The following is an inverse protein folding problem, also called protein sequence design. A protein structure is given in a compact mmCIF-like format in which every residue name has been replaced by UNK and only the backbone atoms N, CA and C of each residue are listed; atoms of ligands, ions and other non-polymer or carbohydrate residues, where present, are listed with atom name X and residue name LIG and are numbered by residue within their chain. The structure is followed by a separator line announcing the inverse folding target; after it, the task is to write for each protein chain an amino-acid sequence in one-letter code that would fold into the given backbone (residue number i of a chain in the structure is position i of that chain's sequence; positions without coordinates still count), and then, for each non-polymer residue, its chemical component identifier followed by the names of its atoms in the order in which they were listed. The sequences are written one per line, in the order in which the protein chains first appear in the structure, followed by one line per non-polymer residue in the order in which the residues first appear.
data_IF_247135805782
#
_entry.id   IF_247135805782
#
_cell.length_a   1.000
_cell.length_b   1.000
_cell.length_c   1.000
_cell.angle_alpha   90.00
_cell.angle_beta   90.00
_cell.angle_gamma   90.00
#
_symmetry.space_group_name_H-M   'P 1'
#
loop_
_entity.id
_entity.type
_entity.pdbx_description
1 polymer ?
#
# COMPACT_ATOMS: atom_id res chain seq x y z
N UNK A 1 -13.02 -4.87 18.42
CA UNK A 1 -13.54 -4.81 16.58
C UNK A 1 -15.09 -4.78 16.68
N UNK A 2 -15.38 -3.94 17.10
CA UNK A 2 -16.65 -3.08 17.03
C UNK A 2 -17.34 -4.10 15.78
N UNK A 3 -18.68 -4.92 15.82
CA UNK A 3 -19.24 -4.98 15.27
C UNK A 3 -19.42 -6.54 14.60
N UNK A 4 -18.30 -6.66 15.38
CA UNK A 4 -17.71 -8.46 14.88
C UNK A 4 -17.47 -9.63 16.23
N UNK A 5 -17.36 -8.79 17.56
CA UNK A 5 -17.18 -9.46 18.63
C UNK A 5 -17.73 -8.69 20.36
N UNK A 6 -18.39 -8.75 20.72
CA UNK A 6 -18.58 -8.44 22.05
C UNK A 6 -17.61 -8.27 22.88
N UNK A 7 -17.32 -7.48 23.53
CA UNK A 7 -16.47 -6.87 24.69
C UNK A 7 -15.55 -8.14 25.30
N UNK A 8 -16.83 -8.50 26.17
CA UNK A 8 -16.10 -9.93 26.70
C UNK A 8 -15.28 -10.88 25.86
N UNK A 9 -15.19 -11.24 24.27
CA UNK A 9 -14.78 -12.10 23.44
C UNK A 9 -13.95 -11.18 22.97
N UNK A 10 -12.95 -9.97 23.13
CA UNK A 10 -12.27 -9.46 22.09
C UNK A 10 -11.18 -10.04 22.07
N UNK A 11 -10.95 -10.38 22.83
CA UNK A 11 -9.45 -11.01 22.69
C UNK A 11 -8.95 -11.70 21.79
N UNK A 12 -7.74 -11.13 20.92
CA UNK A 12 -7.59 -11.94 19.60
C UNK A 12 -6.08 -12.18 19.57
N UNK A 13 -5.51 -12.87 19.02
CA UNK A 13 -3.99 -13.76 19.09
C UNK A 13 -3.43 -13.25 17.28
N UNK A 14 -2.49 -12.91 17.45
CA UNK A 14 -1.50 -12.10 15.86
C UNK A 14 -0.50 -13.11 15.91
N UNK A 15 -1.04 -14.34 14.90
CA UNK A 15 0.38 -14.95 14.65
C UNK A 15 1.06 -14.41 13.52
N UNK A 16 2.54 -14.59 13.25
CA UNK A 16 3.26 -13.48 12.73
C UNK A 16 3.20 -14.46 10.97
N UNK A 17 3.31 -13.88 10.20
CA UNK A 17 3.59 -14.87 8.78
C UNK A 17 5.36 -14.70 9.01
N UNK A 18 5.60 -15.11 8.84
CA UNK A 18 7.33 -15.10 8.60
C UNK A 18 8.08 -14.23 7.37
N UNK A 19 6.85 -14.72 5.81
CA UNK A 19 7.65 -14.52 4.61
C UNK A 19 7.33 -12.82 4.81
N UNK A 20 6.81 -12.56 5.74
CA UNK A 20 6.79 -10.59 5.12
C UNK A 20 7.23 -10.31 6.26
N UNK A 21 8.50 -11.02 6.79
CA UNK A 21 9.33 -10.19 7.39
C UNK A 21 10.08 -8.91 6.67
N UNK A 22 10.37 -7.51 7.20
CA UNK A 22 11.30 -6.37 6.43
C UNK A 22 12.08 -5.70 7.68
N UNK A 23 13.47 -5.66 7.19
CA UNK A 23 13.65 -4.71 7.92
C UNK A 23 13.30 -2.83 7.33
N UNK A 24 13.00 -2.09 8.02
CA UNK A 24 12.50 -0.60 7.89
C UNK A 24 14.11 -0.32 7.55
N UNK A 25 14.19 0.49 6.71
CA UNK A 25 15.66 1.32 5.65
C UNK A 25 16.01 2.62 6.42
N UNK A 26 14.30 3.34 6.96
CA UNK A 26 14.55 4.61 7.62
C UNK A 26 15.36 4.72 9.06
N UNK A 27 15.40 3.02 9.94
CA UNK A 27 15.86 3.64 11.02
C UNK A 27 17.35 2.97 11.12
N UNK A 28 18.10 2.98 10.44
CA UNK A 28 19.55 2.25 10.65
C UNK A 28 20.52 2.86 11.85
N UNK A 29 20.21 4.23 12.28
CA UNK A 29 20.82 4.94 13.17
C UNK A 29 20.29 5.03 15.08
N UNK A 30 19.31 4.30 14.65
CA UNK A 30 18.42 4.21 15.72
C UNK A 30 18.34 2.69 16.50
N UNK A 31 19.19 1.74 15.79
CA UNK A 31 18.84 0.21 15.60
C UNK A 31 18.04 -0.01 14.74
N UNK A 32 18.22 -1.61 14.42
CA UNK A 32 17.06 -1.52 13.40
C UNK A 32 15.58 -2.35 13.81
N UNK A 33 14.82 -1.78 13.10
CA UNK A 33 13.56 -2.04 13.26
C UNK A 33 13.19 -2.74 12.19
N UNK A 34 12.23 -3.97 12.39
CA UNK A 34 11.57 -4.66 11.39
C UNK A 34 10.01 -5.36 12.21
N UNK A 35 9.37 -5.60 10.90
CA UNK A 35 8.41 -5.53 11.23
C UNK A 35 7.70 -7.32 10.26
N UNK A 36 6.70 -7.49 11.08
CA UNK A 36 5.75 -8.93 10.01
C UNK A 36 4.43 -8.55 10.00
N UNK A 37 3.42 -9.18 9.20
CA UNK A 37 2.74 -8.85 9.46
C UNK A 37 1.89 -10.28 9.66
N UNK A 38 0.61 -10.11 10.54
CA UNK A 38 0.13 -11.29 11.04
C UNK A 38 -1.44 -11.52 10.68
N UNK A 39 -1.74 -12.96 10.49
CA UNK A 39 -3.61 -12.97 10.91
C UNK A 39 -3.58 -13.04 12.19
N UNK A 40 -5.23 -12.61 11.90
CA UNK A 40 -6.09 -12.31 13.41
C UNK A 40 -6.53 -13.72 13.84
N UNK A 41 -6.06 -14.29 14.69
CA UNK A 41 -7.57 -15.70 15.57
C UNK A 41 -7.94 -15.73 16.49
N UNK A 42 -8.96 -16.30 16.81
CA UNK A 42 -9.25 -16.81 17.97
C UNK A 42 -8.36 -17.07 18.99
N UNK A 43 -8.65 -16.85 20.36
CA UNK A 43 -8.02 -17.73 21.35
C UNK A 43 -7.94 -18.71 21.55
N UNK A 44 -8.83 -19.96 20.64
CA UNK A 44 -8.73 -21.03 20.15
C UNK A 44 -7.60 -21.61 19.41
N UNK A 45 -6.86 -20.47 18.48
CA UNK A 45 -6.37 -20.76 17.51
C UNK A 45 -6.81 -20.51 16.02
N UNK A 46 -8.09 -21.11 15.97
CA UNK A 46 -8.73 -20.95 14.97
C UNK A 46 -8.64 -19.40 14.61
N UNK A 47 -9.04 -19.21 12.88
CA UNK A 47 -8.95 -17.83 12.17
C UNK A 47 -10.02 -17.49 12.38
N UNK A 48 -9.57 -15.82 12.39
CA UNK A 48 -10.96 -14.65 13.16
C UNK A 48 -11.69 -14.60 11.79
N UNK A 49 -13.20 -14.59 11.66
CA UNK A 49 -13.81 -14.22 10.45
C UNK A 49 -13.62 -12.99 9.99
N UNK A 50 -13.37 -12.08 11.19
CA UNK A 50 -13.26 -10.68 10.74
C UNK A 50 -11.84 -10.28 10.14
N UNK A 51 -11.24 -11.15 10.12
CA UNK A 51 -9.41 -11.20 9.41
C UNK A 51 -9.86 -10.83 7.73
N UNK A 52 -9.65 -9.61 7.48
CA UNK A 52 -9.70 -9.40 6.04
C UNK A 52 -8.46 -9.95 5.44
N UNK A 53 -7.15 -10.27 5.89
CA UNK A 53 -5.85 -11.01 5.22
C UNK A 53 -6.75 -12.38 5.15
N UNK A 54 -6.93 -13.23 6.24
CA UNK A 54 -7.57 -14.26 6.30
C UNK A 54 -9.05 -14.54 5.29
N UNK A 55 -9.65 -13.49 4.65
CA UNK A 55 -10.63 -12.99 4.30
C UNK A 55 -9.94 -13.34 2.84
N UNK A 56 -9.35 -12.98 2.34
CA UNK A 56 -8.13 -13.06 1.42
C UNK A 56 -7.72 -14.25 1.00
N UNK A 57 -7.57 -15.06 1.89
CA UNK A 57 -6.50 -16.19 1.95
C UNK A 57 -7.96 -17.16 1.68
N UNK A 58 -8.75 -17.12 2.16
CA UNK A 58 -10.33 -18.06 1.69
C UNK A 58 -10.36 -17.87 -0.01
N UNK A 59 -10.51 -16.59 -0.46
CA UNK A 59 -10.78 -16.60 -1.99
C UNK A 59 -9.85 -17.32 -2.66
N UNK A 60 -9.10 -16.52 -1.85
CA UNK A 60 -7.22 -17.42 -3.16
C UNK A 60 -7.71 -19.31 -3.15
N UNK A 61 -7.66 -19.33 -1.91
CA UNK A 61 -7.72 -20.90 -1.92
C UNK A 61 -9.31 -21.26 -2.91
N UNK A 62 -9.71 -20.90 -3.04
CA UNK A 62 -11.57 -20.95 -3.71
C UNK A 62 -10.69 -20.88 -5.38
N UNK A 63 -10.19 -19.71 -5.51
CA UNK A 63 -9.51 -19.91 -7.17
C UNK A 63 -8.56 -21.16 -7.14
N UNK A 64 -7.77 -21.74 -6.57
CA UNK A 64 -6.96 -22.43 -7.00
C UNK A 64 -7.50 -23.27 -7.28
N UNK A 65 -8.22 -23.77 -6.38
CA UNK A 65 -9.18 -25.29 -5.96
C UNK A 65 -9.76 -25.22 -8.18
N UNK A 66 -10.29 -24.33 -8.72
CA UNK A 66 -10.37 -24.17 -9.86
C UNK A 66 -9.47 -23.98 -10.79
N UNK A 67 -8.24 -23.98 -10.62
CA UNK A 67 -7.37 -23.93 -11.53
C UNK A 67 -6.49 -22.91 -11.39
N UNK A 68 -6.66 -21.38 -11.00
CA UNK A 68 -6.40 -20.02 -10.91
C UNK A 68 -5.56 -19.90 -10.15
N UNK A 69 -4.29 -19.10 -10.95
CA UNK A 69 -3.51 -18.21 -9.77
C UNK A 69 -4.05 -16.68 -10.29
N UNK A 70 -4.22 -16.10 -8.71
CA UNK A 70 -4.39 -14.65 -8.95
C UNK A 70 -3.85 -13.39 -8.93
N UNK A 71 -3.13 -12.56 -9.77
CA UNK A 71 -2.00 -11.93 -9.61
C UNK A 71 -3.18 -10.18 -9.84
N UNK A 72 -2.27 -9.06 -9.23
CA UNK A 72 -2.67 -8.20 -8.97
C UNK A 72 -1.28 -7.19 -9.09
N UNK A 73 -1.93 -5.83 -10.17
CA UNK A 73 -1.00 -4.93 -10.07
C UNK A 73 -2.14 -3.58 -9.10
N UNK A 74 -1.43 -2.83 -8.32
CA UNK A 74 -2.03 -1.62 -7.42
C UNK A 74 -1.83 -0.64 -8.22
N UNK A 75 -2.55 0.17 -8.27
CA UNK A 75 -1.92 1.81 -8.89
C UNK A 75 -2.55 2.59 -8.22
N UNK A 76 -1.93 3.26 -6.73
CA UNK A 76 -2.46 3.63 -5.57
C UNK A 76 -1.75 5.20 -5.32
N UNK A 77 -2.56 5.91 -5.71
CA UNK A 77 -2.69 7.48 -5.63
C UNK A 77 -2.67 8.20 -4.32
N UNK A 78 -2.00 9.73 -3.96
CA UNK A 78 -1.91 9.75 -2.89
C UNK A 78 -1.59 11.64 -2.83
N UNK A 79 -1.92 12.49 -1.67
CA UNK A 79 -1.79 13.37 -1.66
C UNK A 79 -0.49 13.94 -0.56
N UNK A 80 0.20 14.98 -1.62
CA UNK A 80 1.40 15.62 0.31
C UNK A 80 0.72 16.85 0.33
N UNK A 81 0.45 17.15 1.39
CA UNK A 81 0.13 18.53 1.84
C UNK A 81 0.96 18.77 2.91
N UNK A 82 1.17 20.47 2.92
CA UNK A 82 2.13 20.91 3.36
C UNK A 82 1.45 20.88 5.20
N UNK A 83 2.40 20.62 6.50
CA UNK A 83 1.97 20.91 7.75
C UNK A 83 2.18 22.38 8.43
N UNK A 84 1.49 22.67 9.02
CA UNK A 84 1.71 23.92 9.83
C UNK A 84 2.77 24.28 10.75
N UNK A 85 2.61 25.27 11.45
CA UNK A 85 4.07 25.65 12.16
C UNK A 85 4.09 24.27 13.39
N UNK A 86 3.10 24.00 13.74
CA UNK A 86 2.51 23.64 14.95
C UNK A 86 3.02 21.60 14.41
N UNK A 87 3.58 21.75 13.29
CA UNK A 87 3.55 19.89 12.88
C UNK A 87 2.67 19.17 12.56
N UNK A 88 0.92 20.05 12.39
CA UNK A 88 -0.55 19.60 12.23
C UNK A 88 -0.18 19.37 10.53
N UNK A 89 -1.10 18.28 9.65
CA UNK A 89 -1.44 18.73 9.06
C UNK A 89 -2.55 19.78 8.04
N UNK A 90 -2.58 20.24 7.03
CA UNK A 90 -3.38 21.36 6.54
C UNK A 90 -3.51 20.70 5.15
N UNK A 91 -4.26 21.70 4.62
CA UNK A 91 -5.13 20.98 3.54
C UNK A 91 -4.74 21.94 2.01
N UNK A 92 -3.36 22.18 2.26
CA UNK A 92 -2.60 23.18 1.38
C UNK A 92 -1.61 22.61 0.74
N UNK A 93 -1.60 22.34 -0.73
CA UNK A 93 -0.86 21.12 -1.48
C UNK A 93 0.34 21.81 -1.31
N UNK A 94 1.37 21.15 -1.57
CA UNK A 94 3.18 21.39 -1.43
C UNK A 94 3.46 22.20 -3.25
N UNK A 95 2.46 22.14 -3.95
CA UNK A 95 2.83 22.98 -5.28
C UNK A 95 1.50 22.81 -5.67
N UNK A 96 1.33 23.38 -6.97
CA UNK A 96 0.28 23.72 -8.04
C UNK A 96 0.94 22.76 -9.30
N UNK A 97 1.70 22.14 -9.63
CA UNK A 97 1.28 21.28 -10.83
C UNK A 97 0.52 20.09 -11.34
N UNK A 98 0.89 19.99 -12.44
CA UNK A 98 -0.34 18.65 -12.59
C UNK A 98 0.57 17.14 -13.48
N UNK A 99 -0.71 16.66 -14.33
CA UNK A 99 -0.36 15.39 -14.75
C UNK A 99 0.71 15.44 -15.51
N UNK A 100 1.87 14.65 -15.13
CA UNK A 100 3.37 14.68 -15.50
C UNK A 100 3.93 16.07 -15.60
N UNK A 101 4.02 17.12 -14.78
CA UNK A 101 4.82 18.04 -14.90
C UNK A 101 5.88 17.76 -13.99
N UNK A 102 7.23 18.26 -14.25
CA UNK A 102 8.55 18.18 -13.75
C UNK A 102 8.71 19.47 -13.20
N UNK A 103 9.76 19.05 -11.74
CA UNK A 103 10.63 20.13 -11.65
C UNK A 103 11.09 21.17 -12.81
N UNK A 104 10.62 22.49 -12.56
CA UNK A 104 10.71 22.91 -11.18
C UNK A 104 9.54 23.42 -10.25
N UNK A 105 8.32 22.85 -11.14
CA UNK A 105 7.40 23.52 -10.78
C UNK A 105 6.31 22.04 -9.54
N UNK A 106 6.59 20.73 -10.03
CA UNK A 106 6.89 20.08 -8.95
C UNK A 106 7.70 19.51 -7.48
N UNK A 107 6.77 19.77 -7.19
CA UNK A 107 7.95 20.31 -5.24
C UNK A 107 7.62 18.83 -4.42
N UNK A 108 6.84 18.24 -5.58
CA UNK A 108 6.83 16.88 -4.83
C UNK A 108 7.90 15.82 -5.32
N UNK A 109 9.16 16.19 -6.20
CA UNK A 109 9.44 14.92 -7.28
C UNK A 109 10.86 14.56 -5.58
N UNK A 110 11.56 15.19 -5.38
CA UNK A 110 12.65 14.90 -4.33
C UNK A 110 11.84 13.88 -3.63
N UNK A 111 10.21 14.22 -2.94
CA UNK A 111 9.97 13.03 -1.95
C UNK A 111 9.37 11.50 -2.49
N UNK A 112 8.98 12.15 -3.78
CA UNK A 112 9.24 10.99 -4.41
C UNK A 112 9.66 9.72 -4.63
N UNK A 113 10.83 10.82 -4.76
CA UNK A 113 12.24 9.89 -4.93
C UNK A 113 12.65 9.04 -4.09
N UNK A 114 12.60 9.44 -2.40
CA UNK A 114 13.07 9.33 -1.24
C UNK A 114 12.12 7.65 -1.24
N UNK A 115 10.66 8.09 -1.31
CA UNK A 115 10.04 6.77 -1.18
C UNK A 115 10.39 5.84 -2.04
N UNK A 116 10.50 6.07 -3.86
CA UNK A 116 10.72 4.92 -4.61
C UNK A 116 12.19 3.98 -3.88
N UNK A 117 13.47 4.78 -3.36
CA UNK A 117 14.27 4.30 -2.82
C UNK A 117 14.10 3.35 -2.08
N UNK A 118 13.61 3.91 -0.91
CA UNK A 118 12.99 3.26 0.12
C UNK A 118 12.09 2.12 -0.11
N UNK A 119 10.90 2.24 -1.27
CA UNK A 119 10.41 0.89 -1.46
C UNK A 119 11.30 0.46 -1.73
N UNK A 120 12.31 0.19 -2.47
CA UNK A 120 13.25 -0.66 -3.39
C UNK A 120 13.58 -1.35 -2.52
N UNK A 121 14.56 -0.83 -1.34
CA UNK A 121 14.95 -1.39 -0.06
C UNK A 121 14.51 -1.90 0.99
N UNK A 122 13.11 -2.02 0.60
CA UNK A 122 12.28 -2.97 1.11
C UNK A 122 12.15 -3.89 0.18
N UNK A 123 12.22 -4.07 -0.74
CA UNK A 123 12.02 -4.85 -1.83
C UNK A 123 11.53 -5.19 -3.03
N UNK A 124 10.54 -3.95 -3.08
CA UNK A 124 9.36 -3.50 -4.47
C UNK A 124 10.40 -3.40 -5.69
N UNK A 125 9.60 -3.53 -6.74
CA UNK A 125 10.18 -3.26 -8.18
C UNK A 125 9.05 -2.02 -8.55
N UNK A 126 9.64 -0.82 -8.76
CA UNK A 126 9.24 0.43 -9.04
C UNK A 126 8.76 0.08 -10.59
N UNK A 127 7.76 0.73 -11.40
CA UNK A 127 7.60 0.63 -12.55
C UNK A 127 6.99 2.24 -12.88
N UNK A 128 6.83 3.05 -12.54
CA UNK A 128 6.32 4.53 -12.63
C UNK A 128 6.17 5.44 -11.23
N UNK A 129 6.65 6.46 -11.28
CA UNK A 129 6.62 7.40 -10.34
C UNK A 129 6.38 8.91 -11.15
N UNK A 130 5.28 9.71 -10.92
CA UNK A 130 4.79 10.64 -11.14
C UNK A 130 3.61 11.85 -10.92
N UNK A 131 3.85 13.24 -10.79
CA UNK A 131 2.82 13.46 -10.38
C UNK A 131 1.37 14.05 -11.00
N UNK A 132 0.78 13.69 -10.40
CA UNK A 132 -0.91 13.30 -10.87
C UNK A 132 -1.59 14.80 -11.35
N UNK A 133 -2.98 14.51 -11.80
CA UNK A 133 -3.75 15.49 -12.32
C UNK A 133 -4.06 16.80 -11.11
N UNK A 134 -4.37 16.43 -9.69
CA UNK A 134 -4.40 17.38 -9.01
C UNK A 134 -2.94 17.94 -9.00
N UNK A 135 -3.42 19.56 -7.77
CA UNK A 135 -2.29 20.14 -7.20
C UNK A 135 -1.70 19.46 -5.82
N UNK A 136 -0.39 19.10 -5.88
CA UNK A 136 0.04 17.94 -4.14
C UNK A 136 -0.27 16.67 -4.70
N UNK A 137 -0.88 16.29 -6.09
CA UNK A 137 -1.35 14.47 -6.03
C UNK A 137 0.15 14.24 -6.76
N UNK A 138 0.03 12.50 -6.41
CA UNK A 138 1.16 11.85 -6.84
C UNK A 138 1.00 10.87 -7.19
N UNK A 139 1.50 9.64 -7.50
CA UNK A 139 1.20 8.12 -8.20
C UNK A 139 3.05 7.56 -8.12
N UNK A 140 2.94 6.52 -7.22
CA UNK A 140 3.87 5.29 -7.57
C UNK A 140 3.46 3.94 -7.54
N UNK A 141 3.65 3.92 -8.67
CA UNK A 141 3.69 1.91 -9.48
C UNK A 141 4.37 1.35 -8.76
N UNK A 142 4.19 -0.09 -8.78
CA UNK A 142 5.05 -1.00 -8.56
C UNK A 142 4.60 -2.36 -9.48
N UNK A 143 5.49 -3.26 -9.68
CA UNK A 143 5.04 -4.48 -9.93
C UNK A 143 3.99 -5.38 -9.31
N UNK A 144 3.29 -6.04 -10.55
CA UNK A 144 2.47 -6.70 -9.68
C UNK A 144 2.58 -8.12 -8.97
N UNK A 145 2.04 -8.92 -8.69
CA UNK A 145 2.30 -10.05 -7.49
C UNK A 145 1.01 -11.10 -7.34
N UNK A 146 1.17 -12.03 -6.91
CA UNK A 146 0.42 -12.65 -6.76
C UNK A 146 -0.63 -11.79 -4.92
N UNK A 147 -2.10 -12.20 -5.49
CA UNK A 147 -3.18 -10.88 -4.89
C UNK A 147 -2.62 -10.74 -3.38
N UNK A 148 -2.20 -11.77 -2.54
CA UNK A 148 -2.12 -11.95 -1.45
C UNK A 148 -0.67 -10.78 -0.85
N UNK A 149 0.57 -10.97 -2.13
CA UNK A 149 1.38 -10.08 -1.56
C UNK A 149 1.65 -8.68 -2.23
N UNK A 150 0.55 -8.79 -2.96
CA UNK A 150 0.19 -7.67 -3.63
C UNK A 150 -0.61 -6.75 -2.58
N UNK A 151 -1.68 -7.33 -1.68
CA UNK A 151 -2.41 -6.38 -0.50
C UNK A 151 -1.45 -6.23 0.60
N UNK A 152 -0.27 -7.04 0.84
CA UNK A 152 0.73 -7.20 2.12
C UNK A 152 1.48 -5.57 1.65
N UNK A 153 1.67 -5.80 0.19
CA UNK A 153 2.59 -4.82 -0.59
C UNK A 153 1.79 -3.52 -0.22
N UNK A 154 0.70 -2.83 -0.41
CA UNK A 154 -0.25 -1.63 -0.27
C UNK A 154 0.31 -1.71 1.24
N UNK A 155 -0.21 -2.34 2.40
CA UNK A 155 0.29 -2.03 3.76
C UNK A 155 1.48 -1.41 3.94
N UNK A 156 2.77 -1.98 3.06
CA UNK A 156 4.03 -1.18 3.53
C UNK A 156 4.13 0.24 3.04
N UNK A 157 3.81 -0.17 1.88
CA UNK A 157 3.99 1.20 0.99
C UNK A 157 3.21 2.23 1.14
N UNK A 158 1.78 2.15 2.12
CA UNK A 158 1.12 3.29 2.45
C UNK A 158 2.05 3.53 3.72
N UNK A 159 2.22 2.75 4.60
CA UNK A 159 3.10 3.03 6.08
C UNK A 159 4.48 4.01 5.12
N UNK A 160 5.32 3.65 4.08
CA UNK A 160 6.38 4.01 4.01
C UNK A 160 5.98 5.51 3.06
N UNK A 161 4.93 5.95 2.70
CA UNK A 161 4.98 7.04 1.77
C UNK A 161 4.64 7.68 3.12
N UNK A 162 3.81 7.87 3.64
CA UNK A 162 3.55 8.32 5.34
C UNK A 162 4.62 8.73 6.00
N UNK A 163 5.93 7.51 6.10
CA UNK A 163 6.88 7.92 6.72
C UNK A 163 7.76 8.83 6.29
N UNK A 164 7.86 8.87 4.61
CA UNK A 164 9.03 9.31 4.34
C UNK A 164 8.51 11.36 3.64
N UNK A 165 7.40 11.30 3.65
CA UNK A 165 6.81 12.52 3.71
C UNK A 165 6.87 12.96 4.72
N UNK A 166 6.66 12.84 5.94
CA UNK A 166 6.85 13.32 7.12
C UNK A 166 8.30 13.78 7.22
N UNK A 167 8.97 13.02 7.34
CA UNK A 167 10.30 13.17 6.73
C UNK A 167 10.66 14.26 6.49
N UNK A 168 9.88 14.41 5.38
CA UNK A 168 10.21 15.61 4.41
C UNK A 168 9.30 16.90 4.81
N UNK A 169 8.86 16.82 6.55
CA UNK A 169 7.96 18.17 6.50
C UNK A 169 6.36 18.10 5.88
N UNK A 170 6.20 17.17 5.04
CA UNK A 170 4.78 16.81 4.46
C UNK A 170 3.99 15.65 5.15
N UNK A 171 2.83 15.72 5.10
CA UNK A 171 1.31 14.83 5.66
C UNK A 171 1.15 14.47 4.24
N UNK A 172 1.00 12.83 4.04
CA UNK A 172 0.90 11.91 2.87
C UNK A 172 -0.39 11.58 3.45
N UNK A 173 -2.16 11.67 2.44
CA UNK A 173 -2.81 11.43 2.44
C UNK A 173 -3.65 10.37 1.18
N UNK A 174 -3.90 9.19 1.89
CA UNK A 174 -4.66 8.19 1.05
C UNK A 174 -6.32 8.56 0.63
N UNK A 175 -6.75 9.58 1.59
CA UNK A 175 -8.10 9.73 1.24
C UNK A 175 -8.83 9.75 -0.06
N UNK A 176 -9.81 9.58 -0.55
CA UNK A 176 -9.98 9.24 -1.93
C UNK A 176 -10.49 10.58 -2.68
N UNK A 177 -10.94 11.73 -1.54
CA UNK A 177 -11.21 13.13 -2.22
C UNK A 177 -11.17 13.96 -0.98
N UNK A 178 -9.71 14.49 -0.59
CA UNK A 178 -9.28 15.24 0.19
C UNK A 178 -9.41 16.73 0.23
N UNK A 179 -9.88 16.97 -1.32
CA UNK A 179 -10.76 18.28 -1.66
C UNK A 179 -11.16 18.08 -2.80
N UNK A 180 -12.05 19.36 -2.49
CA UNK A 180 -13.68 19.06 -3.07
C UNK A 180 -12.90 20.28 -4.61
N UNK A 181 -13.76 19.45 -5.41
CA UNK A 181 -13.91 20.08 -7.17
C UNK A 181 -12.37 19.86 -7.96
N UNK A 182 -11.28 19.28 -7.10
CA UNK A 182 -10.47 18.76 -7.93
C UNK A 182 -10.15 17.36 -8.41
N UNK A 183 -9.43 16.51 -9.01
CA UNK A 183 -9.18 15.05 -9.06
C UNK A 183 -9.28 14.16 -7.60
N UNK A 184 -9.77 13.32 -7.74
CA UNK A 184 -9.63 12.30 -6.09
C UNK A 184 -8.22 11.68 -6.66
N UNK A 185 -7.67 10.86 -5.16
CA UNK A 185 -6.94 9.34 -5.16
C UNK A 185 -7.64 8.35 -5.64
N UNK A 186 -7.17 7.80 -6.83
CA UNK A 186 -7.63 6.42 -7.32
C UNK A 186 -6.86 5.32 -6.55
N UNK A 187 -7.38 4.23 -6.69
CA UNK A 187 -6.47 2.88 -6.33
C UNK A 187 -7.01 1.86 -7.39
N UNK A 188 -6.84 1.50 -8.44
CA UNK A 188 -6.52 0.96 -9.66
C UNK A 188 -6.31 -0.49 -9.52
N UNK A 189 -7.02 -1.18 -9.33
CA UNK A 189 -6.97 -2.93 -9.49
C UNK A 189 -6.57 -3.53 -10.78
N UNK A 190 -5.11 -3.69 -11.24
CA UNK A 190 -4.85 -4.50 -12.56
C UNK A 190 -4.64 -5.68 -12.30
N UNK A 191 -6.06 -6.74 -12.59
CA UNK A 191 -6.30 -8.18 -12.50
C UNK A 191 -5.82 -8.86 -13.52
N UNK A 192 -4.83 -9.81 -13.38
CA UNK A 192 -4.64 -11.11 -14.08
C UNK A 192 -4.88 -12.64 -13.92
N UNK A 193 -5.77 -12.96 -14.40
CA UNK A 193 -5.57 -14.43 -13.97
C UNK A 193 -5.18 -15.42 -14.49
N UNK A 194 -4.31 -16.37 -13.70
CA UNK A 194 -3.12 -16.69 -14.51
C UNK A 194 -3.91 -18.70 -14.52
N UNK A 195 -4.00 -19.26 -15.49
CA UNK A 195 -4.80 -20.57 -15.66
C UNK A 195 -3.21 -21.88 -15.19
N UNK A 196 -3.55 -22.46 -13.56
CA UNK A 196 -2.44 -23.40 -13.68
C UNK A 196 -2.07 -24.62 -14.89
N UNK A 197 -2.81 -24.73 -15.92
CA UNK A 197 -2.97 -25.57 -17.04
C UNK A 197 -2.70 -24.60 -17.85
N UNK A 198 -1.96 -25.05 -18.96
CA UNK A 198 -2.02 -24.27 -20.75
C UNK A 198 -3.11 -24.57 -21.00
N UNK A 199 -3.36 -22.88 -21.76
CA UNK A 199 -4.48 -22.83 -22.37
C UNK A 199 -4.23 -23.76 -23.37
N UNK A 200 -5.62 -24.30 -24.15
CA UNK A 200 -5.98 -24.84 -25.37
C UNK A 200 -4.74 -24.01 -26.46
N UNK A 201 -5.16 -22.90 -26.21
CA UNK A 201 -4.67 -21.94 -27.60
C UNK A 201 -2.99 -22.12 -27.29
N UNK A 202 -2.18 -22.63 -26.46
CA UNK A 202 -0.59 -22.62 -26.35
C UNK A 202 -0.91 -23.77 -26.87
N UNK A 203 -1.37 -24.52 -27.39
CA UNK A 203 -1.23 -25.78 -27.78
C UNK A 203 -0.53 -25.82 -29.47
N UNK A 204 -1.14 -24.29 -29.97
CA UNK A 204 -0.23 -24.26 -31.61
C UNK A 204 1.17 -24.89 -31.90
#
# INVERSE_FOLDING_TARGET
IEGFTRIDESDQYLYPDLDTFVVFPWRPAQGKVARLLCDVCNPDGTPFIGDPRGALKRVLRRAADLGYTFNVGPECEFFLFEMDKDGKPTTKTNDEAGYFDLGPIDHGDHTRREICLALEALGFEIEASHHECAAGQHEIDFKYAEALNAADSIITFKQTVKKIAYANGLHATFMPKPIYGTAGSGMHINICLLYTSPSPRDRG
#
